data_IF_729941101788
#
_entry.id   IF_729941101788
#
_cell.length_a   1.000
_cell.length_b   1.000
_cell.length_c   1.000
_cell.angle_alpha   90.00
_cell.angle_beta   90.00
_cell.angle_gamma   90.00
#
_symmetry.space_group_name_H-M   'P 1'
#
loop_
_entity.id
_entity.type
_entity.pdbx_description
1 polymer ?
#
# COMPACT_ATOMS: atom_id res chain seq x y z
N UNK A 1 11.29 7.89 4.73
CA UNK A 1 11.87 6.23 4.96
C UNK A 1 12.59 6.08 3.97
N UNK A 2 13.64 5.26 3.98
CA UNK A 2 14.36 4.89 3.04
C UNK A 2 14.22 2.92 2.85
N UNK A 3 14.56 2.27 1.82
CA UNK A 3 14.39 1.30 1.52
C UNK A 3 14.35 0.22 2.45
N UNK A 4 15.57 0.24 3.32
CA UNK A 4 16.82 -0.38 3.84
C UNK A 4 15.88 -0.44 5.51
N UNK A 5 15.27 0.86 5.96
CA UNK A 5 14.29 1.44 7.36
C UNK A 5 12.67 0.10 7.10
N UNK A 6 12.44 0.39 5.94
CA UNK A 6 11.23 -0.06 5.45
C UNK A 6 11.00 -1.54 5.57
N UNK A 7 12.38 -1.88 4.88
CA UNK A 7 12.27 -3.57 4.50
C UNK A 7 12.51 -3.78 6.35
N UNK A 8 12.94 -3.27 6.88
CA UNK A 8 13.33 -3.71 8.07
C UNK A 8 11.92 -3.84 9.42
N UNK A 9 11.25 -2.71 8.88
CA UNK A 9 9.90 -2.62 10.12
C UNK A 9 9.21 -3.59 9.20
N UNK A 10 8.79 -4.16 8.21
CA UNK A 10 8.01 -5.14 7.71
C UNK A 10 8.65 -6.05 8.26
N UNK A 11 10.03 -6.29 8.09
CA UNK A 11 10.27 -7.66 8.89
C UNK A 11 9.79 -8.13 10.10
N UNK A 12 10.23 -7.06 11.09
CA UNK A 12 9.91 -6.91 12.61
C UNK A 12 7.90 -6.49 12.90
N UNK A 13 7.42 -6.58 11.60
CA UNK A 13 6.20 -6.73 11.92
C UNK A 13 5.55 -5.36 12.52
N UNK A 14 6.87 -4.65 12.93
CA UNK A 14 6.30 -2.94 12.58
C UNK A 14 5.70 -2.63 11.85
N UNK A 15 4.49 -2.43 10.97
CA UNK A 15 3.83 -2.63 10.66
C UNK A 15 2.37 -1.19 10.77
N UNK A 16 2.34 -0.24 9.61
CA UNK A 16 1.42 0.66 9.70
C UNK A 16 0.36 0.43 8.90
N UNK A 17 -1.23 1.04 9.04
CA UNK A 17 -2.62 0.30 8.11
C UNK A 17 -2.32 0.98 6.79
N UNK A 18 -1.77 2.13 6.60
CA UNK A 18 -1.55 2.01 4.77
C UNK A 18 -0.12 2.51 4.06
N UNK A 19 -0.07 1.81 3.39
CA UNK A 19 1.42 2.56 2.67
C UNK A 19 1.28 2.89 1.17
N UNK A 20 1.94 3.92 0.44
CA UNK A 20 1.94 4.08 -0.74
C UNK A 20 3.68 3.98 -1.61
N UNK A 21 3.51 3.31 -1.96
CA UNK A 21 4.83 3.37 -2.58
C UNK A 21 4.69 3.39 -4.23
N UNK A 22 5.57 4.54 -4.62
CA UNK A 22 5.41 5.52 -5.70
C UNK A 22 6.94 5.48 -6.43
N UNK A 23 6.75 5.90 -7.49
CA UNK A 23 8.24 6.40 -8.59
C UNK A 23 8.61 5.95 -9.34
N UNK A 24 9.38 6.32 -10.29
CA UNK A 24 9.68 5.57 -11.58
C UNK A 24 10.76 4.64 -11.54
N UNK A 25 11.00 3.97 -10.78
CA UNK A 25 12.08 2.63 -10.84
C UNK A 25 10.99 1.05 -9.83
N UNK A 26 10.90 0.73 -10.46
CA UNK A 26 9.63 -0.22 -9.93
C UNK A 26 10.70 -1.28 -9.15
N UNK A 27 11.80 -1.00 -9.37
CA UNK A 27 12.34 -2.98 -8.64
C UNK A 27 12.37 -2.68 -6.73
N UNK A 28 12.52 -1.19 -6.76
CA UNK A 28 12.32 -1.26 -5.09
C UNK A 28 10.90 -1.48 -4.52
N UNK A 29 10.43 -1.06 -5.27
CA UNK A 29 8.45 -0.79 -5.23
C UNK A 29 8.20 -2.40 -5.07
N UNK A 30 8.37 -3.24 -6.03
CA UNK A 30 8.45 -4.60 -5.95
C UNK A 30 9.18 -5.58 -5.01
N UNK A 31 10.32 -5.46 -4.54
CA UNK A 31 10.38 -5.71 -3.47
C UNK A 31 10.11 -5.66 -2.20
N UNK A 32 9.54 -4.20 -1.91
CA UNK A 32 8.87 -3.86 -0.74
C UNK A 32 7.32 -4.58 -0.67
N UNK A 33 6.76 -4.81 -2.10
CA UNK A 33 5.62 -5.30 -1.99
C UNK A 33 5.53 -6.78 -1.50
N UNK A 34 6.33 -7.49 -2.14
CA UNK A 34 6.88 -8.77 -1.59
C UNK A 34 7.40 -9.18 -0.21
N UNK A 35 7.67 -8.25 -0.15
CA UNK A 35 7.71 -8.43 1.36
C UNK A 35 6.90 -7.79 2.60
N UNK A 36 5.64 -7.58 2.35
CA UNK A 36 4.42 -7.70 2.93
C UNK A 36 3.75 -8.77 2.44
N UNK A 37 4.14 -9.41 1.10
CA UNK A 37 2.91 -10.82 1.30
C UNK A 37 3.58 -11.90 1.94
N UNK A 38 4.90 -11.81 2.77
CA UNK A 38 5.57 -12.82 3.50
C UNK A 38 4.70 -12.22 5.14
N UNK A 39 4.06 -11.66 5.45
CA UNK A 39 3.66 -11.28 6.97
C UNK A 39 2.65 -12.49 7.19
N UNK A 40 1.59 -12.42 6.70
CA UNK A 40 0.63 -13.62 6.64
C UNK A 40 1.30 -15.12 6.27
N UNK A 41 1.05 -16.14 7.08
CA UNK A 41 1.66 -17.26 7.17
C UNK A 41 0.55 -17.53 5.96
N UNK A 42 1.85 -18.77 5.03
CA UNK A 42 1.21 -19.25 3.78
C UNK A 42 -0.30 -20.20 3.64
N UNK A 43 -0.86 -20.93 5.01
CA UNK A 43 -2.09 -21.14 5.26
C UNK A 43 -2.80 -20.16 5.76
N UNK A 44 -2.73 -18.78 5.75
CA UNK A 44 -3.61 -18.04 6.13
C UNK A 44 -3.83 -16.91 5.05
N UNK A 45 -3.19 -17.09 3.83
CA UNK A 45 -2.97 -16.28 2.09
C UNK A 45 -4.27 -15.79 2.32
N UNK A 46 -5.27 -17.07 1.98
CA UNK A 46 -6.47 -17.29 1.26
C UNK A 46 -7.17 -16.79 1.63
N UNK A 47 -7.34 -16.31 2.80
CA UNK A 47 -8.19 -15.38 3.54
C UNK A 47 -8.28 -13.89 3.73
N UNK A 48 -6.27 -13.63 4.23
CA UNK A 48 -6.25 -12.90 4.43
C UNK A 48 -5.01 -11.91 3.97
N UNK A 49 -5.20 -12.23 2.45
CA UNK A 49 -4.15 -11.64 1.29
C UNK A 49 -4.70 -11.34 0.34
N UNK A 50 -4.78 -10.06 -0.07
CA UNK A 50 -5.75 -10.16 -1.71
C UNK A 50 -5.02 -9.09 -2.23
N UNK A 51 -4.80 -9.38 -3.46
CA UNK A 51 -3.99 -8.92 -4.53
C UNK A 51 -5.07 -7.89 -5.59
N UNK A 52 -4.96 -6.69 -5.64
CA UNK A 52 -6.36 -6.44 -6.79
C UNK A 52 -5.15 -5.53 -7.54
N UNK A 53 -5.99 -5.27 -8.62
CA UNK A 53 -5.24 -4.89 -9.76
C UNK A 53 -6.04 -2.86 -10.57
N UNK A 54 -5.09 -2.00 -10.48
CA UNK A 54 -5.51 -0.78 -10.77
C UNK A 54 -6.60 -0.68 -11.64
N UNK A 55 -6.29 -1.36 -12.77
CA UNK A 55 -7.62 -1.42 -14.04
C UNK A 55 -8.80 -2.39 -13.72
N UNK A 56 -8.73 -3.18 -13.05
CA UNK A 56 -9.52 -3.99 -12.74
C UNK A 56 -10.72 -3.95 -11.32
N UNK A 57 -10.22 -2.51 -10.78
CA UNK A 57 -10.92 -2.28 -9.48
C UNK A 57 -11.32 -0.64 -9.19
N UNK A 58 -11.87 -0.46 -8.17
CA UNK A 58 -11.95 1.17 -7.94
C UNK A 58 -11.93 1.19 -6.55
N UNK A 59 -11.89 2.96 -6.07
CA UNK A 59 -11.46 2.68 -4.62
C UNK A 59 -12.21 2.25 -3.62
N UNK A 60 -13.85 2.09 -4.19
CA UNK A 60 -14.67 2.00 -3.00
C UNK A 60 -14.63 0.66 -2.81
N UNK A 61 -14.39 -0.38 -3.78
CA UNK A 61 -14.11 -2.20 -3.72
C UNK A 61 -12.82 -1.61 -2.61
N UNK A 62 -11.59 -1.46 -3.08
CA UNK A 62 -10.72 -0.84 -1.72
C UNK A 62 -10.84 -0.81 -0.67
N UNK A 63 -11.89 -0.22 -0.48
CA UNK A 63 -12.37 0.58 1.37
C UNK A 63 -12.74 -0.53 1.41
N UNK A 64 -13.62 -1.30 0.60
CA UNK A 64 -15.07 -2.24 1.55
C UNK A 64 -13.87 -3.56 2.08
N UNK A 65 -12.72 -3.63 0.73
CA UNK A 65 -12.16 -4.90 1.03
C UNK A 65 -10.83 -4.48 2.19
N UNK A 66 -10.63 -3.68 2.70
CA UNK A 66 -9.63 -2.56 3.83
C UNK A 66 -10.61 -2.79 4.95
N UNK A 67 -11.82 -2.46 5.08
CA UNK A 67 -12.39 -1.90 6.32
C UNK A 67 -13.05 -4.15 6.92
N UNK A 68 -12.51 -4.94 6.25
CA UNK A 68 -12.88 -6.40 6.19
C UNK A 68 -11.90 -7.29 7.86
N UNK A 69 -12.31 -7.32 8.73
CA UNK A 69 -11.47 -8.35 9.58
C UNK A 69 -10.68 -9.07 8.92
N UNK A 70 -9.47 -9.48 9.86
CA UNK A 70 -8.43 -10.49 9.38
C UNK A 70 -9.57 -11.98 9.45
N UNK A 71 -9.05 -12.77 9.12
CA UNK A 71 -10.00 -14.34 9.75
C UNK A 71 -8.87 -15.17 10.15
N UNK A 72 -8.88 -15.41 11.63
CA UNK A 72 -7.53 -16.65 12.23
C UNK A 72 -6.21 -15.65 12.18
N UNK A 73 -6.31 -14.55 11.48
CA UNK A 73 -4.82 -14.12 11.63
C UNK A 73 -4.72 -12.82 12.36
N UNK A 74 -3.66 -11.60 12.68
CA UNK A 74 -3.56 -10.54 13.39
C UNK A 74 -3.86 -9.54 11.94
N UNK A 75 -3.50 -9.81 11.21
CA UNK A 75 -3.31 -8.86 10.05
C UNK A 75 -4.46 -9.51 8.78
N UNK A 76 -4.79 -8.09 8.18
CA UNK A 76 -4.85 -8.56 6.63
C UNK A 76 -3.86 -8.03 5.92
N UNK A 77 -3.59 -8.74 4.77
CA UNK A 77 -3.11 -7.59 3.77
C UNK A 77 -3.47 -7.66 2.53
N UNK A 78 -3.21 -6.02 1.69
CA UNK A 78 -4.23 -5.75 0.82
C UNK A 78 -3.10 -4.91 -0.07
N UNK A 79 -3.01 -5.73 -1.40
CA UNK A 79 -1.66 -5.47 -2.34
C UNK A 79 -2.57 -4.53 -3.39
N UNK A 80 -2.70 -3.04 -3.79
CA UNK A 80 -3.04 -2.92 -4.82
C UNK A 80 -2.04 -2.22 -5.93
N UNK A 81 -1.84 -3.23 -6.86
CA UNK A 81 -0.77 -3.77 -8.32
C UNK A 81 -1.41 -2.43 -8.99
N UNK A 82 0.05 -1.41 -9.40
CA UNK A 82 -0.54 -0.58 -10.81
C UNK A 82 -1.52 0.31 -10.51
N UNK A 83 -1.28 0.83 -9.16
CA UNK A 83 -2.81 1.84 -8.86
C UNK A 83 -2.45 3.13 -8.95
N UNK A 84 -1.37 3.23 -10.17
CA UNK A 84 -1.68 4.67 -11.09
C UNK A 84 -2.39 4.36 -12.06
N UNK A 85 -3.31 3.46 -12.41
CA UNK A 85 -4.46 3.28 -13.16
C UNK A 85 -6.02 3.22 -12.66
N UNK A 86 -5.96 3.27 -11.05
CA UNK A 86 -7.11 4.00 -9.94
C UNK A 86 -7.31 5.26 -10.96
N UNK A 87 -9.00 5.24 -10.80
CA UNK A 87 -9.66 6.13 -11.29
C UNK A 87 -9.50 6.95 -9.80
N UNK A 88 -10.05 8.19 -9.91
CA UNK A 88 -10.51 9.26 -8.35
C UNK A 88 -9.80 8.88 -7.39
N UNK A 89 -8.79 8.51 -7.13
CA UNK A 89 -7.87 8.44 -5.91
C UNK A 89 -8.46 8.67 -5.10
N UNK A 90 -8.70 10.38 -5.26
CA UNK A 90 -9.31 11.29 -3.82
C UNK A 90 -10.24 10.76 -3.16
N UNK A 91 -10.98 9.87 -3.59
CA UNK A 91 -11.92 8.90 -2.81
C UNK A 91 -11.52 7.92 -1.47
N UNK A 92 -10.25 7.81 -1.53
CA UNK A 92 -9.69 7.30 -0.70
C UNK A 92 -9.80 8.49 0.85
N UNK A 93 -9.40 9.41 1.08
CA UNK A 93 -9.14 10.57 1.46
C UNK A 93 -9.93 10.22 2.74
N UNK A 94 -10.95 9.66 3.40
CA UNK A 94 -11.59 9.28 4.21
C UNK A 94 -11.28 8.34 5.01
N UNK A 95 -11.09 7.35 4.23
CA UNK A 95 -10.27 6.26 4.70
C UNK A 95 -9.00 6.49 5.34
N UNK A 96 -8.02 7.18 4.80
CA UNK A 96 -6.83 7.52 5.52
C UNK A 96 -6.65 7.92 6.57
N UNK A 97 -8.05 9.10 7.20
CA UNK A 97 -7.44 9.67 8.13
C UNK A 97 -8.11 8.74 9.80
N UNK A 98 -9.15 7.65 8.90
CA UNK A 98 -9.47 6.24 9.95
C UNK A 98 -8.77 4.97 9.63
N UNK A 99 -7.89 4.69 9.02
CA UNK A 99 -8.21 3.09 8.58
C UNK A 99 -8.21 2.23 9.60
N UNK A 100 -8.20 1.27 9.25
CA UNK A 100 -8.42 0.17 9.93
C UNK A 100 -7.39 -0.47 10.57
N UNK A 101 -6.75 -0.64 11.56
CA UNK A 101 -5.26 -1.14 12.08
C UNK A 101 -5.33 -2.06 11.59
N UNK A 102 -6.12 -3.41 11.74
CA UNK A 102 -6.05 -4.42 11.83
C UNK A 102 -5.33 -4.89 10.12
N UNK A 103 -5.90 -4.26 9.16
CA UNK A 103 -5.28 -4.43 7.43
C UNK A 103 -4.23 -3.61 7.49
N UNK A 104 -2.99 -4.00 6.11
CA UNK A 104 -2.35 -3.32 6.08
C UNK A 104 -2.97 -3.26 4.20
N UNK A 105 -2.65 -2.19 4.07
CA UNK A 105 -2.78 -1.52 2.59
C UNK A 105 -1.81 -1.25 1.85
N UNK A 106 -1.39 -1.40 0.66
CA UNK A 106 0.00 -1.19 0.07
C UNK A 106 -0.96 -0.54 -1.61
N UNK A 107 -0.54 0.44 -1.79
CA UNK A 107 -0.67 0.87 -3.04
C UNK A 107 0.68 0.78 -3.80
N UNK A 108 0.70 -0.30 -4.92
CA UNK A 108 2.10 0.01 -6.06
C UNK A 108 1.72 1.07 -7.21
N UNK A 109 2.49 2.06 -7.18
CA UNK A 109 1.81 3.41 -7.50
C UNK A 109 3.06 3.33 -8.63
N UNK A 110 3.13 2.80 -9.21
CA UNK A 110 4.67 2.26 -10.39
C UNK A 110 4.93 3.01 -11.65
N UNK A 111 6.09 3.63 -12.07
CA UNK A 111 6.62 4.53 -13.03
C UNK A 111 5.70 6.29 -13.18
N UNK A 112 5.14 6.04 -11.70
CA UNK A 112 4.37 7.63 -12.23
C UNK A 112 4.68 8.13 -10.34
N UNK A 113 4.32 9.38 -10.28
CA UNK A 113 4.20 9.89 -9.04
C UNK A 113 2.79 10.90 -8.84
N UNK A 114 3.32 11.34 -7.59
CA UNK A 114 1.46 11.99 -7.28
C UNK A 114 1.86 13.55 -6.70
N UNK A 115 1.23 14.53 -7.64
CA UNK A 115 2.06 15.85 -7.21
C UNK A 115 1.07 16.27 -5.49
N UNK A 116 2.44 16.52 -4.86
CA UNK A 116 2.32 17.62 -3.58
C UNK A 116 1.79 18.18 -3.12
N UNK A 117 1.48 18.93 -3.62
CA UNK A 117 0.56 20.18 -3.70
C UNK A 117 -0.61 20.24 -4.16
N UNK A 118 -1.10 18.78 -4.40
CA UNK A 118 -2.71 18.78 -4.68
C UNK A 118 -3.05 18.28 -3.14
N UNK A 119 -4.32 18.24 -2.40
CA UNK A 119 -4.71 17.99 -1.64
C UNK A 119 -4.72 16.61 -1.01
N UNK A 120 -5.74 15.74 -2.30
CA UNK A 120 -4.63 14.19 -1.73
C UNK A 120 -2.98 13.74 -1.56
N UNK A 121 -2.35 14.71 -2.16
CA UNK A 121 -0.60 14.70 -2.41
C UNK A 121 -0.40 14.47 -1.22
N UNK A 122 -0.68 15.93 -0.28
CA UNK A 122 -0.61 16.45 1.23
C UNK A 122 -1.06 14.87 1.89
N UNK A 123 -2.69 14.78 1.86
CA UNK A 123 -3.20 13.09 2.93
C UNK A 123 -1.85 12.48 2.84
N UNK A 124 -1.97 11.87 1.33
CA UNK A 124 -0.82 10.61 1.56
C UNK A 124 0.37 11.06 2.36
N UNK A 125 0.92 12.23 2.34
CA UNK A 125 2.20 12.03 2.69
C UNK A 125 2.13 12.35 4.23
N UNK A 126 0.78 12.69 4.85
CA UNK A 126 0.97 12.88 6.26
C UNK A 126 0.08 11.91 6.77
N UNK A 127 -0.65 10.74 6.25
CA UNK A 127 -1.76 9.51 6.88
C UNK A 127 -1.03 8.40 6.43
N UNK A 128 -0.42 8.33 5.81
CA UNK A 128 -0.06 7.16 5.11
C UNK A 128 1.94 7.20 4.89
N UNK A 129 2.48 5.67 5.21
CA UNK A 129 3.76 5.74 5.01
C UNK A 129 4.26 5.64 3.54
N UNK A 130 4.68 6.75 3.07
CA UNK A 130 5.32 7.19 1.24
C UNK A 130 6.50 6.69 1.41
N UNK A 131 7.28 5.66 0.48
CA UNK A 131 7.81 5.07 -0.13
C UNK A 131 8.00 5.71 -1.91
N UNK A 132 9.09 6.51 -1.65
CA UNK A 132 9.49 7.14 -3.60
C UNK A 132 10.70 6.27 -3.95
N UNK A 133 10.44 5.49 -4.69
CA UNK A 133 11.46 5.16 -5.76
C UNK A 133 12.04 6.33 -6.69
N UNK A 134 13.19 6.70 -6.60
CA UNK A 134 13.72 7.39 -7.50
C UNK A 134 14.62 6.63 -8.49
N UNK A 135 14.76 6.79 -9.48
CA UNK A 135 15.58 6.40 -10.55
C UNK A 135 17.02 7.03 -9.43
N UNK A 136 17.93 5.96 -9.45
CA UNK A 136 19.43 6.54 -9.85
C UNK A 136 19.99 7.16 -10.91
N UNK A 137 19.44 8.59 -10.75
CA UNK A 137 20.75 9.76 -11.40
C UNK A 137 21.89 9.23 -11.24
N UNK A 138 22.67 9.06 -12.23
CA UNK A 138 24.61 8.92 -11.86
C UNK A 138 24.70 10.02 -10.78
#
# INVERSE_FOLDING_TARGET
>A
MNYKELISSIKNKETQPVYFLLGDEPYYINKITNAFTNIILEEEKDFNQIILYGKDTNIEEIILEAKQFPFGSEKRVIIVKDAQDLKKIELIEDYLYNPQKSTILIFSYRNKTIDKRKKIGKILFKECVVFESKELYE
#
